data_IF_256437159803
#
_entry.id   IF_256437159803
#
_cell.length_a   1.000
_cell.length_b   1.000
_cell.length_c   1.000
_cell.angle_alpha   90.00
_cell.angle_beta   90.00
_cell.angle_gamma   90.00
#
_symmetry.space_group_name_H-M   'P 1'
#
loop_
_entity.id
_entity.type
_entity.pdbx_description
1 polymer ?
#
# COMPACT_ATOMS: atom_id res chain seq x y z
N UNK A 1 -7.83 -20.12 -12.10
CA UNK A 1 -8.28 -19.47 -10.95
C UNK A 1 -7.87 -17.52 -11.45
N UNK A 2 -8.53 -16.94 -11.74
CA UNK A 2 -7.96 -15.44 -12.16
C UNK A 2 -6.94 -15.32 -11.42
N UNK A 3 -5.75 -14.84 -11.57
CA UNK A 3 -4.96 -13.95 -11.07
C UNK A 3 -5.18 -12.42 -10.43
N UNK A 4 -5.58 -12.17 -9.08
CA UNK A 4 -6.19 -11.18 -8.30
C UNK A 4 -5.21 -9.84 -8.98
N UNK A 5 -5.87 -9.07 -9.29
CA UNK A 5 -5.09 -7.75 -9.71
C UNK A 5 -4.69 -7.27 -8.41
N UNK A 6 -5.74 -7.14 -7.37
CA UNK A 6 -4.64 -6.07 -6.29
C UNK A 6 -3.49 -6.90 -5.17
N UNK A 7 -3.43 -8.46 -5.63
CA UNK A 7 -2.42 -8.95 -5.52
C UNK A 7 -0.93 -8.52 -5.99
N UNK A 8 -1.45 -8.61 -7.55
CA UNK A 8 -0.18 -8.25 -8.33
C UNK A 8 -0.13 -6.71 -7.76
N UNK A 9 -0.75 -5.93 -7.56
CA UNK A 9 -0.34 -4.42 -7.98
C UNK A 9 0.76 -4.30 -6.36
N UNK A 10 -0.27 -4.71 -5.45
CA UNK A 10 0.24 -4.45 -4.05
C UNK A 10 2.03 -5.01 -3.58
N UNK A 11 2.09 -6.33 -4.71
CA UNK A 11 3.29 -6.86 -4.53
C UNK A 11 4.47 -5.99 -5.28
N UNK A 12 3.83 -5.68 -6.52
CA UNK A 12 4.99 -4.97 -7.16
C UNK A 12 4.94 -3.36 -6.73
N UNK A 13 4.35 -2.57 -5.98
CA UNK A 13 4.38 -1.62 -4.70
C UNK A 13 4.97 -2.10 -3.57
N UNK A 14 5.24 -3.35 -3.10
CA UNK A 14 6.01 -2.81 -1.90
C UNK A 14 7.51 -3.24 -2.53
N UNK A 15 7.89 -3.54 -3.97
CA UNK A 15 8.72 -4.20 -4.15
C UNK A 15 9.75 -2.03 -4.83
N UNK A 16 8.62 -1.33 -4.95
CA UNK A 16 8.89 -0.07 -5.18
C UNK A 16 9.25 0.62 -3.88
N UNK A 17 8.61 0.10 -2.48
CA UNK A 17 8.77 0.71 -1.08
C UNK A 17 10.12 0.23 -0.63
N UNK A 18 10.65 -1.38 -1.41
CA UNK A 18 12.11 -1.40 -0.13
C UNK A 18 12.87 -0.75 -1.15
N UNK A 19 12.98 -0.44 -2.51
CA UNK A 19 13.78 0.91 -3.34
C UNK A 19 14.11 2.07 -2.82
N UNK A 20 13.01 2.26 -2.28
CA UNK A 20 12.60 3.41 -1.67
C UNK A 20 13.47 3.99 -0.63
N UNK A 21 12.78 2.63 0.41
CA UNK A 21 13.60 2.69 1.55
C UNK A 21 14.79 2.76 1.42
N UNK A 22 15.49 1.77 0.97
CA UNK A 22 17.23 1.59 -0.22
C UNK A 22 17.64 3.27 -0.10
N UNK A 23 16.92 3.49 -1.09
CA UNK A 23 17.42 4.68 -1.48
C UNK A 23 17.55 6.20 -0.50
N UNK A 24 16.42 6.31 0.54
CA UNK A 24 16.55 7.23 1.64
C UNK A 24 17.17 6.77 2.53
N UNK A 25 17.60 5.41 2.76
CA UNK A 25 18.94 5.33 4.03
C UNK A 25 20.17 5.65 3.29
N UNK A 26 20.84 5.10 2.08
CA UNK A 26 21.67 5.36 1.42
C UNK A 26 22.03 6.62 0.77
N UNK A 27 21.06 7.22 0.56
CA UNK A 27 21.29 8.54 -0.33
C UNK A 27 21.15 9.85 0.06
N UNK A 28 19.57 9.60 1.21
CA UNK A 28 19.31 10.73 1.88
C UNK A 28 20.00 10.74 2.78
N UNK A 29 20.19 9.86 3.74
CA UNK A 29 20.54 9.61 4.77
C UNK A 29 19.52 9.67 6.16
N UNK A 30 18.21 9.10 5.30
CA UNK A 30 16.86 9.46 6.78
C UNK A 30 16.53 8.15 6.57
N UNK A 31 16.69 8.07 8.12
CA UNK A 31 16.45 6.72 8.82
C UNK A 31 15.53 6.36 9.84
N UNK A 32 13.97 7.68 10.09
CA UNK A 32 12.85 7.34 10.78
C UNK A 32 11.99 7.16 10.03
N UNK A 33 11.55 8.48 9.09
CA UNK A 33 10.53 8.26 7.63
C UNK A 33 10.62 6.97 6.90
N UNK A 34 11.56 6.99 6.50
CA UNK A 34 11.98 5.64 5.50
C UNK A 34 11.55 3.90 6.25
N UNK A 35 11.91 4.00 7.32
CA UNK A 35 11.41 2.94 8.07
C UNK A 35 9.46 2.75 8.41
N UNK A 36 9.14 4.11 8.30
CA UNK A 36 7.49 4.13 8.53
C UNK A 36 7.01 3.48 7.59
N UNK A 37 7.09 4.51 6.14
CA UNK A 37 6.87 3.87 4.79
C UNK A 37 7.02 2.59 4.34
N UNK A 38 8.53 2.08 4.76
CA UNK A 38 8.42 0.69 4.62
C UNK A 38 7.58 -0.10 4.99
N UNK A 39 7.53 -0.11 6.47
CA UNK A 39 6.35 -0.69 7.25
C UNK A 39 5.29 -0.93 6.35
N UNK A 40 4.82 0.90 5.95
CA UNK A 40 3.05 0.44 5.82
C UNK A 40 3.14 0.36 4.38
N UNK A 41 4.15 0.61 3.70
CA UNK A 41 4.05 0.14 1.83
C UNK A 41 3.93 -1.18 2.00
N UNK A 42 4.65 -2.11 2.45
CA UNK A 42 5.05 -3.43 2.32
C UNK A 42 3.56 -3.83 3.28
N UNK A 43 2.79 -3.70 4.18
CA UNK A 43 1.85 -4.10 4.91
C UNK A 43 0.66 -4.30 4.02
N UNK A 44 0.48 -3.18 3.05
CA UNK A 44 -0.35 -3.58 1.99
C UNK A 44 -0.85 -5.15 1.56
N UNK A 45 0.40 -5.44 1.29
CA UNK A 45 0.21 -6.26 0.51
C UNK A 45 0.54 -7.75 1.25
N UNK A 46 0.95 -7.43 2.28
CA UNK A 46 0.81 -8.64 3.56
C UNK A 46 -0.12 -8.83 3.80
N UNK A 47 -1.37 -7.77 4.10
CA UNK A 47 -2.17 -8.09 4.09
C UNK A 47 -3.45 -8.83 3.26
N UNK A 48 -3.43 -8.52 2.30
CA UNK A 48 -4.13 -9.03 0.48
C UNK A 48 -3.62 -10.42 0.53
N UNK A 49 -2.33 -10.47 1.24
CA UNK A 49 -1.81 -12.16 1.00
C UNK A 49 -2.87 -13.14 2.07
N UNK A 50 -2.95 -12.32 2.88
CA UNK A 50 -3.64 -13.05 4.20
C UNK A 50 -4.95 -13.14 4.01
N UNK A 51 -5.49 -11.79 3.42
CA UNK A 51 -6.98 -12.31 3.08
C UNK A 51 -7.14 -13.56 2.21
N UNK A 52 -6.46 -14.05 1.29
CA UNK A 52 -6.76 -14.66 0.40
C UNK A 52 -6.45 -16.15 0.84
N UNK A 53 -5.83 -16.76 2.63
CA UNK A 53 -5.67 -17.72 2.97
C UNK A 53 -6.76 -17.59 3.85
N UNK A 54 -7.75 -16.86 4.10
CA UNK A 54 -8.38 -16.50 5.46
C UNK A 54 -9.81 -16.93 5.44
N UNK A 55 -10.28 -17.61 6.39
CA UNK A 55 -11.51 -18.63 6.35
C UNK A 55 -13.01 -18.40 6.04
N UNK A 56 -13.16 -17.30 5.83
CA UNK A 56 -14.60 -16.24 5.50
C UNK A 56 -14.74 -14.95 4.90
N UNK A 57 -15.61 -15.08 4.44
CA UNK A 57 -16.09 -13.25 3.62
C UNK A 57 -15.27 -12.20 5.08
N UNK A 58 -15.79 -12.55 5.99
CA UNK A 58 -15.52 -11.32 6.84
C UNK A 58 -14.55 -11.39 7.36
N UNK A 59 -13.42 -12.74 7.76
CA UNK A 59 -11.94 -12.37 7.42
C UNK A 59 -11.37 -11.62 6.01
N UNK A 60 -12.05 -12.13 5.33
CA UNK A 60 -11.55 -11.45 4.10
C UNK A 60 -11.48 -9.90 4.08
N UNK A 61 -12.83 -9.82 4.40
CA UNK A 61 -13.25 -7.69 4.53
C UNK A 61 -12.46 -7.20 5.48
N UNK A 62 -12.25 -8.05 6.80
CA UNK A 62 -11.02 -7.79 7.76
C UNK A 62 -10.04 -6.89 7.66
N UNK A 63 -9.20 -7.96 6.66
CA UNK A 63 -7.96 -7.92 6.31
C UNK A 63 -8.03 -6.62 4.82
N UNK A 64 -8.61 -6.76 4.05
CA UNK A 64 -8.68 -5.70 3.15
C UNK A 64 -8.81 -3.95 3.43
N UNK A 65 -9.85 -4.63 4.95
CA UNK A 65 -9.89 -2.88 5.83
C UNK A 65 -8.91 -2.49 6.15
N UNK A 66 -7.68 -3.47 6.70
CA UNK A 66 -6.49 -3.30 7.34
C UNK A 66 -5.31 -2.56 6.39
N UNK A 67 -5.65 -3.76 5.16
CA UNK A 67 -4.59 -3.46 3.54
C UNK A 67 -5.02 -1.84 3.46
N UNK A 68 -6.20 -1.69 3.42
CA UNK A 68 -6.84 0.58 2.74
C UNK A 68 -6.68 1.28 3.83
N UNK A 69 -6.26 0.95 5.08
CA UNK A 69 -6.25 2.13 6.38
C UNK A 69 -4.28 1.78 5.89
N UNK A 70 -3.66 0.97 5.87
CA UNK A 70 -2.08 0.66 5.20
C UNK A 70 -2.04 1.46 4.26
N UNK A 71 -2.64 1.68 3.16
CA UNK A 71 -2.19 2.36 1.94
C UNK A 71 -2.30 3.75 2.28
N UNK A 72 -3.85 4.14 2.78
CA UNK A 72 -4.19 5.56 3.40
C UNK A 72 -3.07 6.21 4.06
N UNK A 73 -2.17 5.19 4.88
CA UNK A 73 -0.77 5.96 5.83
C UNK A 73 0.53 6.03 5.23
N UNK A 74 0.46 5.22 3.68
CA UNK A 74 1.74 5.23 3.12
C UNK A 74 1.32 6.33 2.20
N UNK A 75 0.21 6.74 1.97
CA UNK A 75 -0.33 8.10 0.91
C UNK A 75 0.58 9.69 1.86
N UNK A 76 0.50 9.26 2.87
CA UNK A 76 0.45 10.05 3.97
C UNK A 76 1.95 10.26 4.15
N UNK A 77 2.88 9.59 4.33
CA UNK A 77 4.41 9.26 4.30
C UNK A 77 4.97 9.82 2.64
N UNK A 78 4.30 10.02 2.20
CA UNK A 78 4.75 9.86 0.66
C UNK A 78 4.73 11.37 0.40
N UNK A 79 3.59 12.04 0.58
CA UNK A 79 3.37 13.15 0.68
C UNK A 79 4.59 14.04 1.46
N UNK A 80 4.67 13.50 2.83
CA UNK A 80 5.29 13.86 3.73
C UNK A 80 7.17 14.29 3.31
N UNK A 81 7.34 13.25 2.67
CA UNK A 81 8.63 12.78 1.99
C UNK A 81 9.15 14.15 0.63
N UNK A 82 7.60 14.15 0.28
CA UNK A 82 7.72 15.15 -1.10
C UNK A 82 8.03 16.54 -0.16
N UNK A 83 7.45 16.97 0.69
CA UNK A 83 7.14 17.97 1.46
C UNK A 83 8.00 18.83 1.70
N UNK A 84 9.19 17.82 2.38
CA UNK A 84 10.46 17.59 3.54
C UNK A 84 11.47 17.62 2.20
N UNK A 85 11.43 17.34 1.03
CA UNK A 85 12.14 17.43 0.00
C UNK A 85 13.41 16.50 -0.35
N UNK A 86 12.69 15.61 0.33
CA UNK A 86 13.40 13.73 0.51
C UNK A 86 13.11 12.99 -0.87
N UNK A 87 12.10 13.17 -1.97
CA UNK A 87 12.10 13.01 -2.95
C UNK A 87 11.52 13.51 -3.94
N UNK A 88 11.67 13.74 -5.19
CA UNK A 88 11.00 14.79 -6.52
C UNK A 88 9.85 14.69 -6.62
N UNK A 89 9.55 15.33 -7.23
CA UNK A 89 8.21 15.57 -7.52
C UNK A 89 7.40 14.50 -8.49
N UNK A 90 8.60 13.83 -9.63
CA UNK A 90 8.16 13.69 -10.94
C UNK A 90 8.40 11.99 -9.73
N UNK A 91 9.06 11.75 -9.18
CA UNK A 91 8.94 10.34 -8.20
C UNK A 91 7.71 10.10 -7.32
N UNK A 92 7.37 11.71 -6.59
CA UNK A 92 6.04 11.34 -6.05
C UNK A 92 4.80 11.04 -6.63
N UNK A 93 4.80 12.20 -7.60
CA UNK A 93 3.69 11.59 -8.61
C UNK A 93 3.57 10.02 -8.89
N UNK A 94 4.41 9.24 -9.45
CA UNK A 94 4.45 8.20 -10.32
C UNK A 94 4.22 7.53 -8.50
N UNK A 95 4.98 7.39 -7.38
CA UNK A 95 4.19 6.52 -6.07
C UNK A 95 2.89 6.84 -5.89
N UNK A 96 2.79 8.54 -5.66
CA UNK A 96 1.20 8.57 -5.34
C UNK A 96 0.19 7.75 -6.19
N UNK A 97 0.46 8.04 -7.87
CA UNK A 97 -0.61 7.30 -8.32
C UNK A 97 -0.58 5.75 -8.28
N UNK A 98 0.46 5.12 -7.66
CA UNK A 98 0.31 3.97 -7.70
C UNK A 98 -0.55 3.35 -6.11
N UNK A 99 -0.58 3.80 -5.31
CA UNK A 99 -0.54 4.05 -4.20
C UNK A 99 -2.39 4.77 -4.57
N UNK A 100 -2.51 5.30 -5.23
CA UNK A 100 -4.26 5.87 -4.98
C UNK A 100 -4.64 4.71 -6.09
N UNK A 101 -4.56 4.17 -6.64
CA UNK A 101 -5.09 2.81 -7.21
C UNK A 101 -5.28 2.09 -6.64
N UNK A 102 -4.13 1.65 -5.80
CA UNK A 102 -4.43 0.47 -5.04
C UNK A 102 -5.41 1.08 -3.75
N UNK A 103 -5.72 2.25 -3.80
CA UNK A 103 -6.62 2.46 -2.32
C UNK A 103 -7.96 2.64 -3.33
N UNK A 104 -8.25 3.03 -4.55
CA UNK A 104 -9.50 2.62 -5.39
C UNK A 104 -9.92 1.29 -5.33
N UNK A 105 -9.02 0.50 -5.87
CA UNK A 105 -9.13 -0.95 -5.93
C UNK A 105 -10.16 -1.53 -4.50
N UNK A 106 -9.40 -1.36 -3.61
CA UNK A 106 -9.43 -1.80 -2.33
C UNK A 106 -10.76 -1.38 -1.66
N UNK A 107 -11.19 0.04 -2.27
CA UNK A 107 -12.29 0.53 -1.64
C UNK A 107 -13.68 -0.12 -2.54
N UNK A 108 -13.43 -0.26 -3.64
CA UNK A 108 -14.62 -0.66 -4.30
C UNK A 108 -14.65 -2.27 -4.27
N UNK A 109 -13.67 -3.08 -3.83
CA UNK A 109 -13.72 -4.33 -3.57
C UNK A 109 -14.82 -4.52 -1.81
N UNK A 110 -14.20 -3.66 -0.93
CA UNK A 110 -15.15 -3.29 0.05
C UNK A 110 -16.59 -3.07 0.04
N UNK A 111 -16.43 -2.36 -0.97
CA UNK A 111 -18.05 -2.10 -1.04
C UNK A 111 -19.10 -3.10 -1.47
N UNK A 112 -18.33 -4.15 -2.46
CA UNK A 112 -19.01 -4.96 -3.40
C UNK A 112 -19.32 -6.02 -2.08
N UNK A 113 -18.34 -6.49 -1.29
CA UNK A 113 -18.23 -7.31 -0.27
C UNK A 113 -19.46 -7.23 1.07
N UNK A 114 -19.46 -5.69 1.15
CA UNK A 114 -20.34 -5.34 2.23
C UNK A 114 -21.84 -5.29 1.51
N UNK A 115 -22.10 -4.93 0.36
CA UNK A 115 -23.47 -4.90 -0.17
C UNK A 115 -23.84 -6.63 -0.15
N UNK A 116 -22.94 -7.26 -0.74
CA UNK A 116 -23.09 -8.58 -0.67
C UNK A 116 -23.98 -9.54 0.54
N UNK A 117 -23.00 -8.88 1.59
CA UNK A 117 -23.39 -9.40 3.27
C UNK A 117 -24.54 -8.58 4.16
N UNK A 118 -25.18 -7.77 2.94
CA UNK A 118 -25.60 -6.90 3.69
C UNK A 118 -27.62 -7.18 3.59
#
# INVERSE_FOLDING_TARGET
>A
MKENIIQQKSFAFAIRMVELFKYLQNEKKEFVLSKQILRSGTSIGANIEESIGGASDKDFLHKLTISYKEARETIYWLKLLHDTQYISEKEFNSLHNDAEEICKILAKIQITLKSRNS
#
